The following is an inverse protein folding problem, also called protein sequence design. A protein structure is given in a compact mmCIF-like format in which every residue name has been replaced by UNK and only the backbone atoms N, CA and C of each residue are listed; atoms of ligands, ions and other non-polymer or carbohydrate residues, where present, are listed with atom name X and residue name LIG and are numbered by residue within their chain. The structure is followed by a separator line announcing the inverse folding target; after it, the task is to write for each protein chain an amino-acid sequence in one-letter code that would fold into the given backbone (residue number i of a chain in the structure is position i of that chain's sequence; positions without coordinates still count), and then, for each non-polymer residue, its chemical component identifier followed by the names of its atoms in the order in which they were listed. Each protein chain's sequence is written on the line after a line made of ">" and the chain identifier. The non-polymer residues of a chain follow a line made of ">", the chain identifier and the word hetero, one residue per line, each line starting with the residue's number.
data_IF_514772500159
#
_entry.id   IF_514772500159
#
_cell.length_a   1.000
_cell.length_b   1.000
_cell.length_c   1.000
_cell.angle_alpha   90.00
_cell.angle_beta   90.00
_cell.angle_gamma   90.00
#
_symmetry.space_group_name_H-M   'P 1'
#
loop_
_entity.id
_entity.type
_entity.pdbx_description
1 polymer ?
#
# COMPACT_ATOMS: atom_id res chain seq x y z
N UNK A 1 9.88 15.89 59.67
CA UNK A 1 10.83 15.15 59.35
C UNK A 1 9.83 14.36 58.21
N UNK A 2 8.72 15.69 57.37
CA UNK A 2 7.38 15.38 56.56
C UNK A 2 7.55 15.80 55.54
N UNK A 3 8.47 16.93 54.96
CA UNK A 3 8.42 17.48 53.56
C UNK A 3 9.19 16.55 52.49
N UNK A 4 9.65 15.37 52.39
CA UNK A 4 9.71 14.33 51.76
C UNK A 4 8.47 13.50 51.30
N UNK A 5 7.48 13.17 51.83
CA UNK A 5 6.70 12.35 51.43
C UNK A 5 5.67 13.09 50.41
N UNK A 6 5.90 14.34 50.60
CA UNK A 6 4.86 15.26 49.70
C UNK A 6 5.56 15.55 48.44
N UNK A 7 6.77 15.45 48.59
CA UNK A 7 7.77 15.84 46.98
C UNK A 7 7.57 14.70 46.40
N UNK A 8 7.34 13.53 46.50
CA UNK A 8 7.37 12.40 46.22
C UNK A 8 6.33 12.00 45.28
N UNK A 9 4.83 12.13 46.05
CA UNK A 9 3.65 12.18 45.30
C UNK A 9 3.79 12.96 44.36
N UNK A 10 3.77 14.46 44.37
CA UNK A 10 3.59 15.13 43.58
C UNK A 10 4.40 14.89 42.40
N UNK A 11 5.65 14.19 42.54
CA UNK A 11 6.34 13.50 40.91
C UNK A 11 6.37 12.67 40.56
N UNK A 12 5.51 11.64 41.18
CA UNK A 12 4.77 10.12 40.95
C UNK A 12 3.36 10.55 40.09
N UNK A 13 2.65 11.95 40.55
CA UNK A 13 1.37 12.19 39.99
C UNK A 13 1.96 12.83 38.86
N UNK A 14 2.76 13.37 38.61
CA UNK A 14 3.44 14.40 37.75
C UNK A 14 3.71 13.30 36.27
N UNK A 15 4.66 11.89 36.88
CA UNK A 15 4.88 11.30 35.79
C UNK A 15 3.93 10.05 35.34
N UNK A 16 2.59 10.37 35.80
CA UNK A 16 1.36 9.31 36.12
C UNK A 16 0.73 10.33 34.64
N UNK A 17 0.57 11.34 35.16
CA UNK A 17 0.18 12.52 33.98
C UNK A 17 0.44 12.66 32.62
N UNK A 18 1.89 12.69 32.73
CA UNK A 18 3.25 12.83 31.26
C UNK A 18 2.86 11.30 31.13
N UNK A 19 2.79 9.94 31.16
CA UNK A 19 2.62 8.69 30.88
C UNK A 19 1.43 8.55 30.43
N UNK A 20 0.57 9.31 30.79
CA UNK A 20 -1.37 9.32 30.06
C UNK A 20 -1.10 10.23 28.65
N UNK A 21 -0.92 10.99 28.74
CA UNK A 21 -0.58 12.18 27.89
C UNK A 21 0.14 11.71 26.72
N UNK A 22 1.09 11.07 26.98
CA UNK A 22 1.84 10.14 25.56
C UNK A 22 1.20 9.08 25.00
N UNK A 23 0.57 8.74 26.32
CA UNK A 23 -0.26 6.85 26.12
C UNK A 23 -1.67 7.22 25.07
N UNK A 24 -2.01 9.02 25.18
CA UNK A 24 -3.00 9.10 24.23
C UNK A 24 -2.75 9.98 23.29
N UNK A 25 -1.25 10.26 23.11
CA UNK A 25 -1.12 10.95 21.91
C UNK A 25 -0.43 9.62 20.76
N UNK A 26 -0.03 8.73 21.55
CA UNK A 26 0.23 7.12 20.75
C UNK A 26 -0.91 6.50 20.39
N UNK A 27 -1.70 6.62 21.34
CA UNK A 27 -3.17 5.96 20.38
C UNK A 27 -4.04 7.21 19.16
N UNK A 28 -3.99 8.19 19.42
CA UNK A 28 -4.30 9.09 18.33
C UNK A 28 -3.40 8.74 17.00
N UNK A 29 -2.04 8.75 17.07
CA UNK A 29 -1.08 8.11 16.36
C UNK A 29 -1.27 6.69 15.52
N UNK A 30 -2.11 5.94 16.38
CA UNK A 30 -2.58 4.20 16.03
C UNK A 30 -3.61 4.89 14.87
N UNK A 31 -5.19 5.36 15.78
CA UNK A 31 -5.86 5.32 15.18
C UNK A 31 -5.55 6.45 13.43
N UNK A 32 -4.91 7.61 13.65
CA UNK A 32 -4.65 8.52 12.52
C UNK A 32 -3.93 7.07 11.14
N UNK A 33 -3.12 6.56 11.95
CA UNK A 33 -2.41 5.28 10.41
C UNK A 33 -3.32 4.17 10.33
N UNK A 34 -4.15 3.88 11.10
CA UNK A 34 -5.10 2.75 10.66
C UNK A 34 -5.54 3.36 9.49
N UNK A 35 -6.46 4.29 9.88
CA UNK A 35 -7.47 5.04 9.27
C UNK A 35 -6.57 5.26 7.95
N UNK A 36 -5.55 5.96 7.84
CA UNK A 36 -4.52 6.33 6.21
C UNK A 36 -4.80 4.93 5.67
N UNK A 37 -4.38 3.63 6.35
CA UNK A 37 -3.87 2.97 4.87
C UNK A 37 -5.46 2.16 5.02
N UNK A 38 -6.63 2.23 5.51
CA UNK A 38 -7.81 1.97 5.05
C UNK A 38 -8.20 3.05 3.72
N UNK A 39 -8.07 3.96 4.09
CA UNK A 39 -7.83 5.15 3.06
C UNK A 39 -7.22 4.46 1.38
N UNK A 40 -5.55 4.22 1.84
CA UNK A 40 -5.06 3.61 0.91
C UNK A 40 -5.49 2.68 0.26
N UNK A 41 -5.66 1.84 0.94
CA UNK A 41 -6.90 0.72 0.24
C UNK A 41 -8.09 0.50 -0.53
N UNK A 42 -8.54 1.31 0.03
CA UNK A 42 -9.81 2.30 -1.10
C UNK A 42 -8.95 2.70 -2.60
N UNK A 43 -8.60 3.51 -2.19
CA UNK A 43 -7.41 4.09 -3.23
C UNK A 43 -6.68 3.05 -4.45
N UNK A 44 -6.20 1.83 -4.04
CA UNK A 44 -6.12 0.99 -4.78
C UNK A 44 -6.93 0.30 -5.36
N UNK A 45 -7.59 0.04 -4.87
CA UNK A 45 -9.01 -0.44 -5.91
C UNK A 45 -9.32 0.75 -6.49
N UNK A 46 -9.49 1.75 -6.35
CA UNK A 46 -10.19 2.68 -7.60
C UNK A 46 -8.85 2.50 -8.69
N UNK A 47 -7.62 2.56 -8.53
CA UNK A 47 -6.47 2.06 -9.32
C UNK A 47 -6.97 1.44 -10.28
N UNK A 48 -7.04 0.40 -9.53
CA UNK A 48 -6.87 -0.88 -10.75
C UNK A 48 -8.41 -0.95 -11.30
N UNK A 49 -9.75 -0.08 -10.89
CA UNK A 49 -10.87 -0.36 -11.86
C UNK A 49 -10.05 0.87 -12.98
N UNK A 50 -9.73 2.13 -12.28
CA UNK A 50 -9.28 2.60 -13.95
C UNK A 50 -8.36 2.35 -15.06
N UNK A 51 -7.36 0.90 -14.80
CA UNK A 51 -6.52 0.42 -15.20
C UNK A 51 -6.93 -0.54 -16.11
N UNK A 52 -8.02 -1.44 -15.38
CA UNK A 52 -8.60 -2.17 -15.91
C UNK A 52 -9.78 -1.51 -17.14
N UNK A 53 -10.78 -0.47 -17.12
CA UNK A 53 -10.85 0.44 -17.69
C UNK A 53 -10.81 0.38 -18.82
N UNK A 54 -9.46 1.38 -18.40
CA UNK A 54 -8.24 2.01 -19.83
C UNK A 54 -7.93 1.19 -20.91
N UNK A 55 -7.26 0.05 -20.03
CA UNK A 55 -7.36 -1.31 -21.24
C UNK A 55 -8.14 -2.12 -22.07
N UNK A 56 -9.36 -2.04 -21.20
CA UNK A 56 -10.58 -2.58 -22.07
C UNK A 56 -11.09 -1.93 -22.79
N UNK A 57 -10.63 -0.41 -22.92
CA UNK A 57 -11.28 0.66 -23.48
C UNK A 57 -10.45 0.38 -24.80
N UNK A 58 -9.26 0.12 -24.69
CA UNK A 58 -8.30 0.56 -26.16
C UNK A 58 -8.16 -1.11 -26.77
N UNK A 59 -8.70 -2.16 -25.90
CA UNK A 59 -9.23 -3.26 -26.78
C UNK A 59 -10.13 -3.04 -27.29
N UNK A 60 -11.27 -2.80 -27.05
CA UNK A 60 -12.27 -2.64 -27.80
C UNK A 60 -11.86 -1.98 -28.66
N UNK A 61 -11.62 -0.36 -29.06
CA UNK A 61 -11.38 0.17 -29.57
C UNK A 61 -10.39 -0.79 -31.30
N UNK A 62 -9.05 -0.94 -30.70
CA UNK A 62 -8.31 -2.03 -31.32
C UNK A 62 -9.40 -3.11 -32.15
N UNK A 63 -10.41 -3.82 -31.31
CA UNK A 63 -11.02 -5.12 -32.13
C UNK A 63 -11.87 -4.10 -32.93
N UNK A 64 -12.33 -3.11 -32.58
CA UNK A 64 -14.02 -2.55 -33.57
C UNK A 64 -13.39 -1.81 -34.93
N UNK A 65 -12.04 -1.68 -35.24
CA UNK A 65 -11.43 -1.56 -36.25
C UNK A 65 -12.07 -0.03 -36.75
N UNK A 66 -13.33 0.50 -36.06
CA UNK A 66 -13.65 2.06 -36.32
C UNK A 66 -12.79 3.34 -35.85
N UNK A 67 -11.76 3.23 -35.70
CA UNK A 67 -10.76 4.27 -35.49
C UNK A 67 -9.41 3.80 -36.09
N UNK A 68 -9.23 4.64 -37.08
CA UNK A 68 -7.92 4.56 -37.60
C UNK A 68 -6.47 5.10 -36.95
N UNK A 69 -6.00 4.23 -35.49
CA UNK A 69 -5.31 4.33 -34.56
C UNK A 69 -3.40 4.73 -35.72
N UNK A 70 -3.34 5.52 -35.88
CA UNK A 70 -1.82 5.16 -36.48
C UNK A 70 -0.99 4.35 -35.39
N UNK A 71 -0.13 3.62 -36.39
CA UNK A 71 1.06 3.00 -35.78
C UNK A 71 1.97 3.65 -34.64
N UNK A 72 2.04 4.95 -35.17
CA UNK A 72 2.87 5.92 -34.27
C UNK A 72 2.52 6.12 -32.39
N UNK A 73 1.59 5.53 -31.93
CA UNK A 73 0.45 5.59 -30.97
C UNK A 73 0.17 4.14 -29.97
N UNK A 74 1.27 3.19 -31.10
CA UNK A 74 1.38 1.97 -30.32
C UNK A 74 2.18 1.68 -28.95
N UNK A 75 2.92 2.70 -28.73
CA UNK A 75 3.91 3.58 -27.35
C UNK A 75 2.80 4.38 -26.62
N UNK A 76 1.84 4.59 -26.88
CA UNK A 76 1.48 4.93 -25.76
C UNK A 76 0.29 4.06 -24.75
N UNK A 77 -0.52 3.12 -25.83
CA UNK A 77 -0.71 1.96 -25.49
C UNK A 77 -0.22 1.48 -24.59
N UNK A 78 0.75 0.59 -25.00
CA UNK A 78 1.92 0.32 -23.85
C UNK A 78 2.74 0.78 -22.67
N UNK A 79 2.73 2.06 -22.89
CA UNK A 79 2.70 2.79 -21.59
C UNK A 79 1.42 3.16 -20.55
N UNK A 80 0.20 2.91 -20.85
CA UNK A 80 -0.39 2.93 -20.04
C UNK A 80 -0.07 1.82 -18.90
N UNK A 81 -0.54 0.81 -18.96
CA UNK A 81 -0.84 -0.40 -17.88
C UNK A 81 0.85 -0.28 -17.41
N UNK A 82 1.87 -0.06 -17.68
CA UNK A 82 3.18 0.53 -17.29
C UNK A 82 2.89 1.69 -16.09
N UNK A 83 2.13 2.87 -16.71
CA UNK A 83 2.17 3.51 -15.12
C UNK A 83 1.18 3.27 -14.19
N UNK A 84 0.10 2.44 -14.19
CA UNK A 84 -0.64 1.77 -13.62
C UNK A 84 0.04 0.96 -12.50
N UNK A 85 1.14 0.02 -13.37
CA UNK A 85 2.07 -0.70 -12.69
C UNK A 85 3.09 0.14 -11.49
N UNK A 86 3.58 1.18 -11.78
CA UNK A 86 4.36 2.38 -11.58
C UNK A 86 3.73 2.97 -10.29
N UNK A 87 2.49 2.94 -10.79
CA UNK A 87 1.64 3.38 -9.60
C UNK A 87 1.49 2.35 -8.28
N UNK A 88 1.14 1.48 -8.59
CA UNK A 88 0.79 0.27 -7.77
C UNK A 88 1.79 0.05 -6.85
N UNK A 89 2.73 -0.02 -7.54
CA UNK A 89 4.16 -0.40 -7.19
C UNK A 89 4.83 0.55 -6.04
N UNK A 90 4.25 2.20 -6.40
CA UNK A 90 4.88 3.29 -4.90
C UNK A 90 3.65 3.19 -4.10
N UNK A 91 2.76 2.70 -4.40
CA UNK A 91 1.08 2.69 -3.78
C UNK A 91 1.66 1.74 -2.37
N UNK A 92 2.18 0.64 -2.76
CA UNK A 92 2.35 -0.77 -2.10
C UNK A 92 3.54 -0.96 -0.93
N UNK A 93 4.49 0.06 -1.39
CA UNK A 93 6.03 0.60 -0.82
C UNK A 93 5.21 1.85 0.08
N UNK A 94 5.20 2.53 0.07
CA UNK A 94 4.38 4.02 0.91
C UNK A 94 3.16 3.41 2.01
N UNK A 95 2.41 2.46 1.47
CA UNK A 95 1.53 1.19 2.68
C UNK A 95 2.70 0.78 3.30
N UNK A 96 3.83 -0.30 3.07
CA UNK A 96 4.95 -1.03 4.25
C UNK A 96 5.33 -0.20 5.21
N UNK A 97 6.14 1.38 4.73
CA UNK A 97 6.59 2.44 6.34
C UNK A 97 5.09 2.15 7.53
N UNK A 98 3.96 2.64 6.83
CA UNK A 98 2.75 2.46 7.95
C UNK A 98 3.19 1.32 8.86
N UNK A 99 3.16 0.33 7.88
CA UNK A 99 2.38 -1.10 8.75
C UNK A 99 3.87 -1.68 9.48
N UNK A 100 4.96 -1.08 9.66
CA UNK A 100 5.67 -0.80 10.20
C UNK A 100 5.93 -0.38 11.88
N UNK A 101 5.22 0.91 11.56
CA UNK A 101 5.44 1.82 12.85
C UNK A 101 4.35 1.46 13.55
N UNK A 102 3.36 1.30 12.84
CA UNK A 102 1.77 -0.06 13.77
C UNK A 102 2.39 -0.92 14.42
N UNK A 103 3.02 -1.77 13.69
CA UNK A 103 4.04 -2.90 14.80
C UNK A 103 4.59 -2.89 15.53
N UNK A 104 5.37 -1.71 15.73
CA UNK A 104 6.00 -1.14 16.82
C UNK A 104 5.10 -0.58 18.06
N UNK A 105 4.60 0.19 17.52
CA UNK A 105 3.02 0.91 18.36
C UNK A 105 2.51 -0.56 19.11
N UNK A 106 1.91 -1.44 18.60
CA UNK A 106 1.09 -2.68 18.64
C UNK A 106 2.08 -3.52 19.60
N UNK A 107 3.17 -3.54 19.55
CA UNK A 107 3.95 -4.09 20.49
C UNK A 107 4.14 -3.27 21.81
N UNK A 108 4.74 -2.02 21.93
CA UNK A 108 4.34 -1.37 22.94
C UNK A 108 2.95 -1.60 23.81
N UNK A 109 2.35 -1.41 23.35
CA UNK A 109 1.20 -1.58 23.79
C UNK A 109 0.61 -3.14 24.67
N UNK A 110 1.38 -4.07 23.99
CA UNK A 110 0.95 -5.17 24.50
C UNK A 110 1.98 -5.54 25.37
N UNK A 111 3.79 -5.14 25.00
CA UNK A 111 4.44 -5.70 26.33
C UNK A 111 5.22 -4.38 27.52
N UNK A 112 4.62 -3.73 27.33
CA UNK A 112 4.22 -2.18 28.47
C UNK A 112 3.36 -2.55 29.26
N UNK A 113 2.34 -2.57 28.59
CA UNK A 113 0.67 -1.16 28.98
C UNK A 113 -0.33 -3.30 29.38
N UNK A 114 -0.04 -4.50 29.10
CA UNK A 114 -0.88 -5.52 28.79
C UNK A 114 -2.22 -5.35 28.47
N UNK A 115 -2.21 -3.74 27.78
CA UNK A 115 -3.72 -3.53 27.14
C UNK A 115 -3.89 -4.87 26.25
N UNK A 116 -5.18 -5.21 26.36
CA UNK A 116 -6.02 -5.84 25.00
C UNK A 116 -6.05 -4.61 24.21
N UNK A 117 -4.97 -4.67 23.69
CA UNK A 117 -5.11 -3.50 21.72
C UNK A 117 -5.75 -4.60 21.04
N UNK A 118 -6.62 -3.75 19.97
CA UNK A 118 -7.26 -4.27 18.82
C UNK A 118 -6.60 -5.31 18.03
N UNK A 119 -5.10 -5.53 18.29
CA UNK A 119 -4.29 -6.36 17.58
C UNK A 119 -4.90 -5.95 15.52
N UNK A 120 -5.24 -5.34 15.00
CA UNK A 120 -5.82 -5.14 13.81
C UNK A 120 -4.63 -6.20 12.88
N UNK A 121 -3.44 -5.44 12.69
CA UNK A 121 -2.14 -5.23 12.05
C UNK A 121 -1.68 -6.75 12.52
N UNK A 122 -1.42 -7.37 13.86
CA UNK A 122 -0.88 -7.97 13.99
C UNK A 122 -1.77 -9.58 14.01
N UNK A 123 -2.94 -9.11 13.87
CA UNK A 123 -4.50 -10.29 13.48
C UNK A 123 -3.89 -10.46 12.04
N UNK A 124 -4.09 -9.68 11.21
CA UNK A 124 -3.50 -9.49 10.00
C UNK A 124 -2.53 -9.87 9.28
N UNK A 125 -1.58 -9.70 10.31
CA UNK A 125 -0.17 -10.32 9.90
C UNK A 125 -0.75 -12.03 9.99
N UNK A 126 -0.91 -12.55 11.47
CA UNK A 126 -1.00 -14.03 11.47
C UNK A 126 -2.08 -14.62 10.70
N UNK A 127 -2.91 -14.24 10.42
CA UNK A 127 -4.10 -14.79 8.84
C UNK A 127 -3.08 -14.73 7.62
N UNK A 128 -2.81 -14.25 7.46
CA UNK A 128 -1.62 -13.64 6.27
C UNK A 128 -0.47 -14.47 6.17
N UNK A 129 -0.08 -14.91 7.46
CA UNK A 129 1.73 -15.76 7.31
C UNK A 129 2.50 -14.30 7.34
N UNK A 130 2.49 -12.91 7.16
CA UNK A 130 3.60 -12.46 6.97
C UNK A 130 4.27 -12.01 8.45
N UNK A 131 5.81 -11.86 7.43
CA UNK A 131 7.01 -11.15 8.25
C UNK A 131 6.88 -10.01 8.61
N UNK A 132 6.57 -9.54 9.95
CA UNK A 132 6.85 -8.12 10.38
C UNK A 132 8.50 -8.05 10.43
N UNK A 133 9.70 -8.38 9.77
CA UNK A 133 10.56 -8.46 10.19
C UNK A 133 11.14 -6.88 9.59
N UNK A 134 12.01 -5.84 10.08
CA UNK A 134 12.48 -4.38 10.19
C UNK A 134 12.97 -5.21 8.88
N UNK A 135 12.68 -4.90 7.34
CA UNK A 135 13.14 -5.43 6.01
C UNK A 135 13.76 -4.05 5.46
N UNK A 136 14.94 -4.19 5.09
CA UNK A 136 15.55 -3.06 4.50
C UNK A 136 14.90 -3.21 3.05
N UNK A 137 13.69 -1.88 2.90
CA UNK A 137 12.97 -1.95 2.25
C UNK A 137 13.59 -1.66 0.98
N UNK A 138 14.10 -2.51 0.19
CA UNK A 138 14.32 -2.67 -1.31
C UNK A 138 13.27 -2.57 -2.24
N UNK A 139 13.19 -0.90 -2.70
CA UNK A 139 11.60 -0.62 -3.36
C UNK A 139 11.70 -1.11 -4.45
N UNK A 140 12.59 -1.29 -5.33
CA UNK A 140 12.89 -2.66 -6.81
C UNK A 140 11.90 -3.27 -6.31
N UNK A 141 12.59 -4.77 -4.79
CA UNK A 141 12.04 -6.26 -4.89
C UNK A 141 10.74 -5.74 -4.19
N UNK A 142 10.14 -5.25 -3.53
CA UNK A 142 9.16 -4.97 -2.92
C UNK A 142 7.84 -4.12 -2.87
N UNK A 143 8.34 -3.76 -3.95
CA UNK A 143 7.34 -2.27 -4.62
C UNK A 143 7.48 -2.86 -6.12
N UNK A 144 8.02 -2.81 -7.10
CA UNK A 144 8.43 -3.59 -8.30
C UNK A 144 8.34 -4.78 -8.84
N UNK A 145 9.14 -5.07 -8.37
CA UNK A 145 8.93 -7.23 -8.31
C UNK A 145 8.29 -8.13 -7.63
N UNK A 146 7.34 -7.26 -6.75
CA UNK A 146 6.71 -8.03 -6.26
C UNK A 146 5.34 -8.62 -6.68
N UNK A 147 5.20 -9.96 -6.69
CA UNK A 147 5.01 -11.49 -7.63
C UNK A 147 3.51 -11.01 -7.98
N UNK A 148 2.55 -10.33 -7.03
CA UNK A 148 0.87 -10.05 -6.89
C UNK A 148 0.99 -9.08 -7.68
N UNK A 149 1.78 -7.87 -7.87
CA UNK A 149 1.73 -6.56 -8.59
C UNK A 149 2.13 -7.26 -10.05
N UNK A 150 3.30 -7.72 -10.20
CA UNK A 150 3.95 -7.39 -11.53
C UNK A 150 3.84 -8.83 -12.14
N UNK A 151 2.87 -9.78 -11.81
CA UNK A 151 2.45 -10.42 -12.71
C UNK A 151 1.09 -10.15 -13.63
N UNK A 152 0.13 -9.36 -13.03
CA UNK A 152 -0.94 -8.93 -13.75
C UNK A 152 -0.72 -8.01 -14.75
N UNK A 153 0.16 -7.15 -14.73
CA UNK A 153 0.64 -6.15 -15.67
C UNK A 153 1.48 -6.66 -16.71
N UNK A 154 2.30 -7.84 -16.43
CA UNK A 154 3.36 -8.51 -17.56
C UNK A 154 2.51 -8.72 -18.10
N UNK A 155 1.46 -9.78 -17.67
CA UNK A 155 -0.03 -10.57 -18.52
C UNK A 155 -0.20 -9.55 -19.36
N UNK A 156 -0.79 -8.40 -18.84
CA UNK A 156 -1.58 -7.33 -19.60
C UNK A 156 -0.64 -6.85 -20.59
N UNK A 157 0.80 -6.97 -20.67
CA UNK A 157 1.70 -5.85 -21.46
C UNK A 157 1.74 -7.40 -23.01
N UNK A 158 1.73 -8.10 -22.39
CA UNK A 158 2.18 -9.18 -23.21
C UNK A 158 0.93 -9.40 -24.13
N UNK A 159 -0.34 -9.34 -23.55
CA UNK A 159 -1.68 -9.11 -24.63
C UNK A 159 -1.17 -8.57 -25.53
N UNK A 160 -1.64 -6.68 -24.73
CA UNK A 160 -1.52 -5.84 -25.82
C UNK A 160 -0.67 -6.18 -27.18
N UNK A 161 0.87 -6.58 -26.41
CA UNK A 161 2.31 -6.45 -27.67
C UNK A 161 1.53 -7.93 -28.57
N UNK A 162 1.05 -8.28 -28.08
CA UNK A 162 0.31 -9.83 -29.33
C UNK A 162 -0.81 -8.93 -29.63
N UNK A 163 -2.06 -8.01 -29.56
CA UNK A 163 -2.89 -7.86 -30.66
C UNK A 163 -2.17 -6.83 -31.17
N UNK A 164 -1.46 -5.69 -30.71
CA UNK A 164 -0.50 -4.92 -31.60
C UNK A 164 -0.05 -5.54 -32.86
N UNK A 165 0.65 -6.46 -32.42
CA UNK A 165 1.29 -7.57 -33.55
C UNK A 165 0.40 -8.29 -34.76
N UNK A 166 -0.75 -8.58 -34.15
CA UNK A 166 -1.95 -9.21 -35.10
C UNK A 166 -2.88 -8.24 -35.88
N UNK A 167 -2.53 -7.16 -35.05
CA UNK A 167 -3.48 -5.84 -35.81
C UNK A 167 -1.97 -5.30 -36.81
N UNK A 168 -1.03 -5.48 -36.63
CA UNK A 168 0.31 -4.69 -37.74
C UNK A 168 0.27 -5.55 -38.49
N UNK A 169 0.04 -7.10 -38.52
CA UNK A 169 -0.05 -8.53 -39.71
C UNK A 169 -1.11 -8.36 -40.56
N UNK A 170 -2.20 -8.32 -40.11
CA UNK A 170 -3.31 -7.73 -40.60
C UNK A 170 -3.51 -6.55 -41.51
N UNK A 171 -3.26 -5.58 -41.47
CA UNK A 171 -3.33 -4.29 -41.44
C UNK A 171 -2.13 -4.43 -42.98
N UNK A 172 -1.73 -5.29 -43.11
CA UNK A 172 -0.47 -5.63 -44.45
C UNK A 172 -0.80 -5.90 -45.84
N UNK A 173 -1.96 -6.60 -45.56
CA UNK A 173 -2.89 -6.99 -46.67
C UNK A 173 -4.25 -6.59 -47.27
#
# INVERSE_FOLDING_TARGET
>A
MTSNINNNNNDEQSDRKLLQFELDLLKQEYFFLETTIEDYNKQIWVIKSLGLTATGTVITLMIQQQVNIPKNTDFLILAIPFLFWVLESQWKHFQRGFYYRIAVIESIFTENFDFQSPLIYSSWRHSFHRSAKPYHVNYWKDGVCNLSVSATYIIEIVLLTLLILVRHNFLTF
#
